data_IF_839105088686
#
_entry.id   IF_839105088686
#
_cell.length_a   1.000
_cell.length_b   1.000
_cell.length_c   1.000
_cell.angle_alpha   90.00
_cell.angle_beta   90.00
_cell.angle_gamma   90.00
#
_symmetry.space_group_name_H-M   'P 1'
#
loop_
_entity.id
_entity.type
_entity.pdbx_description
1 polymer ?
#
# COMPACT_ATOMS: atom_id res chain seq x y z
N UNK A 1 13.37 4.49 15.74
CA UNK A 1 14.76 3.94 15.47
C UNK A 1 15.05 2.98 14.51
N UNK A 2 15.38 3.69 13.71
CA UNK A 2 15.68 2.64 11.80
C UNK A 2 17.24 2.30 12.23
N UNK A 3 16.75 0.44 12.01
CA UNK A 3 18.28 0.09 12.49
C UNK A 3 19.16 -0.10 10.68
N UNK A 4 20.07 0.65 10.04
CA UNK A 4 20.48 0.00 9.37
C UNK A 4 21.39 -1.36 9.37
N UNK A 5 20.61 -1.93 8.14
CA UNK A 5 21.25 -3.01 8.16
C UNK A 5 22.31 -3.16 6.90
N UNK A 6 23.64 -4.07 6.70
CA UNK A 6 24.28 -4.22 5.44
C UNK A 6 24.03 -4.66 4.51
N UNK A 7 23.13 -4.19 3.73
CA UNK A 7 23.23 -4.60 2.07
C UNK A 7 24.14 -4.61 1.71
N UNK A 8 24.74 -5.95 1.34
CA UNK A 8 25.51 -6.41 0.17
C UNK A 8 25.03 -6.23 -1.23
N UNK A 9 25.35 -5.34 -2.18
CA UNK A 9 24.81 -5.06 -3.50
C UNK A 9 25.72 -5.75 -4.35
N UNK A 10 24.88 -6.62 -5.07
CA UNK A 10 25.63 -6.99 -6.26
C UNK A 10 24.75 -6.82 -7.79
N UNK A 11 25.69 -6.03 -8.42
CA UNK A 11 25.41 -5.27 -9.90
C UNK A 11 24.94 -6.93 -10.65
N UNK A 12 23.98 -7.05 -10.49
CA UNK A 12 22.94 -8.06 -11.39
C UNK A 12 22.58 -7.74 -12.82
N UNK A 13 23.45 -8.25 -13.82
CA UNK A 13 22.69 -8.05 -15.36
C UNK A 13 21.26 -8.77 -15.52
N UNK A 14 20.29 -7.56 -15.73
CA UNK A 14 18.66 -8.26 -15.93
C UNK A 14 18.21 -9.11 -16.64
N UNK A 15 17.65 -9.80 -16.65
CA UNK A 15 17.28 -10.31 -17.82
C UNK A 15 15.70 -10.10 -18.16
N UNK A 16 15.74 -9.99 -19.38
CA UNK A 16 14.30 -9.10 -20.14
C UNK A 16 13.24 -10.34 -19.59
N UNK A 17 13.03 -11.31 -19.97
CA UNK A 17 11.88 -12.16 -19.65
C UNK A 17 11.06 -12.26 -18.14
N UNK A 18 11.45 -11.42 -17.17
CA UNK A 18 11.05 -11.72 -15.86
C UNK A 18 9.88 -9.88 -15.83
N UNK A 19 10.16 -9.05 -16.88
CA UNK A 19 9.99 -8.15 -16.87
C UNK A 19 8.22 -7.92 -15.95
N UNK A 20 7.29 -8.99 -16.23
CA UNK A 20 5.93 -9.63 -16.04
C UNK A 20 5.47 -9.58 -15.07
N UNK A 21 7.00 -9.70 -13.89
CA UNK A 21 6.18 -9.65 -12.11
C UNK A 21 6.82 -8.53 -10.80
N UNK A 22 7.17 -7.39 -12.11
CA UNK A 22 7.29 -5.99 -11.54
C UNK A 22 6.55 -5.09 -11.01
N UNK A 23 6.16 -4.91 -9.99
CA UNK A 23 5.55 -3.68 -9.40
C UNK A 23 5.80 -2.86 -8.03
N UNK A 24 5.29 -1.78 -8.28
CA UNK A 24 6.10 -0.99 -7.20
C UNK A 24 5.28 -1.50 -5.72
N UNK A 25 3.97 -1.73 -5.79
CA UNK A 25 3.55 -1.90 -4.34
C UNK A 25 2.68 -3.55 -4.55
N UNK A 26 2.26 -3.98 -3.54
CA UNK A 26 1.30 -5.31 -3.64
C UNK A 26 0.15 -4.66 -2.79
N UNK A 27 -1.07 -5.30 -3.30
CA UNK A 27 -2.39 -5.23 -2.60
C UNK A 27 -2.65 -6.19 -1.13
N UNK A 28 -2.93 -5.68 -0.01
CA UNK A 28 -2.97 -6.43 0.57
C UNK A 28 -4.33 -7.18 0.38
N UNK A 29 -4.60 -8.00 0.18
CA UNK A 29 -5.87 -9.11 -0.46
C UNK A 29 -5.70 -10.15 1.12
N UNK A 30 -4.59 -10.54 2.01
CA UNK A 30 -4.51 -11.31 3.17
C UNK A 30 -5.46 -10.68 4.34
N UNK A 31 -5.88 -9.26 4.24
CA UNK A 31 -6.37 -9.05 5.39
C UNK A 31 -8.08 -9.34 4.56
N UNK A 32 -8.63 -8.77 3.74
CA UNK A 32 -10.04 -9.15 3.38
C UNK A 32 -10.01 -10.78 3.62
N UNK A 33 -9.41 -11.54 3.49
CA UNK A 33 -9.31 -13.25 3.26
C UNK A 33 -9.88 -13.63 5.11
N UNK A 34 -8.81 -12.73 6.10
CA UNK A 34 -8.96 -13.28 7.35
C UNK A 34 -10.55 -12.64 7.75
N UNK A 35 -11.28 -11.06 7.62
CA UNK A 35 -11.73 -10.77 7.60
C UNK A 35 -13.28 -11.59 6.92
N UNK A 36 -13.09 -11.32 5.78
CA UNK A 36 -14.32 -12.93 5.42
C UNK A 36 -14.09 -14.56 6.12
N UNK A 37 -13.15 -14.81 6.58
CA UNK A 37 -13.44 -15.85 7.41
C UNK A 37 -13.36 -15.57 8.85
N UNK A 38 -13.33 -14.29 9.40
CA UNK A 38 -13.83 -14.29 10.58
C UNK A 38 -15.20 -14.09 10.44
N UNK A 39 -16.20 -13.59 9.52
CA UNK A 39 -17.39 -13.37 9.17
C UNK A 39 -17.92 -14.61 9.21
N UNK A 40 -17.47 -15.57 8.09
CA UNK A 40 -17.90 -16.81 7.69
C UNK A 40 -18.14 -17.49 9.33
N UNK A 41 -17.06 -16.95 10.07
CA UNK A 41 -17.00 -17.91 11.34
C UNK A 41 -17.92 -18.08 12.64
N UNK A 42 -18.09 -16.34 12.29
CA UNK A 42 -19.58 -15.85 13.39
C UNK A 42 -20.82 -16.03 12.67
N UNK A 43 -20.59 -16.22 11.19
CA UNK A 43 -21.89 -16.47 10.51
C UNK A 43 -22.69 -17.95 11.04
N UNK A 44 -21.47 -18.86 11.41
CA UNK A 44 -21.96 -20.69 11.44
C UNK A 44 -23.00 -20.46 12.95
N UNK A 45 -22.36 -20.10 14.06
CA UNK A 45 -23.66 -20.22 15.35
C UNK A 45 -24.84 -19.51 15.21
N UNK A 46 -24.66 -17.96 14.30
CA UNK A 46 -26.16 -17.70 14.13
C UNK A 46 -27.05 -18.47 13.19
N UNK A 47 -26.73 -18.37 12.32
CA UNK A 47 -27.31 -19.50 11.22
C UNK A 47 -27.90 -20.45 11.85
N UNK A 48 -27.15 -21.08 12.86
CA UNK A 48 -27.43 -22.52 13.37
C UNK A 48 -28.33 -21.90 14.74
N UNK A 49 -28.88 -21.15 15.27
CA UNK A 49 -29.27 -20.84 15.91
C UNK A 49 -30.26 -20.03 15.68
N UNK A 50 -30.36 -19.32 14.70
CA UNK A 50 -31.63 -18.81 13.54
C UNK A 50 -32.54 -20.42 12.87
N UNK A 51 -31.89 -21.24 12.78
CA UNK A 51 -32.25 -22.56 11.83
C UNK A 51 -33.10 -23.42 13.71
N UNK A 52 -32.23 -23.28 14.56
CA UNK A 52 -32.99 -23.78 15.20
C UNK A 52 -34.29 -23.44 16.15
N UNK A 53 -33.97 -21.96 16.09
CA UNK A 53 -35.41 -21.20 16.14
C UNK A 53 -36.72 -21.34 15.24
N UNK A 54 -36.03 -20.90 14.00
CA UNK A 54 -37.61 -21.28 13.00
C UNK A 54 -38.24 -22.80 13.02
N UNK A 55 -37.25 -23.88 13.45
CA UNK A 55 -37.50 -25.03 13.99
C UNK A 55 -38.66 -25.24 15.46
N UNK A 56 -37.92 -24.65 15.94
CA UNK A 56 -39.22 -24.50 17.27
C UNK A 56 -40.71 -23.35 16.63
N UNK A 57 -40.28 -22.54 16.31
CA UNK A 57 -42.05 -21.93 15.67
C UNK A 57 -42.40 -22.59 14.98
N UNK A 58 -42.40 -23.66 13.92
CA UNK A 58 -42.71 -24.17 12.85
C UNK A 58 -44.46 -24.76 12.73
N UNK A 59 -44.82 -25.22 14.55
CA UNK A 59 -45.58 -26.30 14.98
C UNK A 59 -46.51 -25.01 15.22
N UNK A 60 -46.60 -23.26 15.09
CA UNK A 60 -46.88 -22.69 16.03
C UNK A 60 -47.42 -21.72 14.68
N UNK A 61 -47.03 -21.84 13.42
CA UNK A 61 -47.25 -20.66 12.23
C UNK A 61 -48.18 -21.13 11.40
N UNK A 62 -48.99 -22.10 11.83
CA UNK A 62 -50.12 -22.42 11.11
C UNK A 62 -51.16 -21.75 11.43
N UNK A 63 -51.32 -20.87 12.80
CA UNK A 63 -52.08 -20.03 12.85
C UNK A 63 -51.83 -18.67 12.82
N UNK A 64 -52.95 -17.91 12.99
CA UNK A 64 -52.97 -16.48 12.63
C UNK A 64 -51.83 -15.85 13.21
N UNK A 65 -51.83 -16.14 14.74
CA UNK A 65 -50.99 -15.24 15.64
C UNK A 65 -49.68 -15.93 15.41
N UNK A 66 -49.54 -17.43 15.51
CA UNK A 66 -47.97 -17.45 15.01
C UNK A 66 -47.64 -17.16 13.93
N UNK A 67 -48.26 -17.19 12.62
CA UNK A 67 -48.20 -16.45 11.29
C UNK A 67 -46.92 -15.06 11.50
N UNK A 68 -48.25 -14.14 12.83
CA UNK A 68 -47.79 -12.62 12.90
C UNK A 68 -46.62 -12.65 13.71
N UNK A 69 -46.10 -13.71 14.20
CA UNK A 69 -45.07 -13.83 15.23
C UNK A 69 -43.91 -13.94 14.49
N UNK A 70 -43.99 -14.75 13.93
CA UNK A 70 -42.78 -15.16 12.38
C UNK A 70 -42.82 -14.34 11.55
N UNK A 71 -43.28 -13.66 11.06
CA UNK A 71 -43.20 -12.75 10.10
C UNK A 71 -42.38 -11.71 10.62
N UNK A 72 -42.73 -10.96 11.93
CA UNK A 72 -42.50 -10.46 12.44
C UNK A 72 -40.84 -10.70 13.10
N UNK A 73 -40.50 -11.98 13.47
CA UNK A 73 -39.14 -12.42 13.63
C UNK A 73 -38.20 -12.47 12.22
N UNK A 74 -38.63 -12.71 11.18
CA UNK A 74 -38.35 -13.64 10.11
C UNK A 74 -37.52 -11.90 9.37
N UNK A 75 -38.91 -10.88 9.32
CA UNK A 75 -37.90 -9.93 8.99
C UNK A 75 -37.19 -9.03 9.89
N UNK A 76 -37.31 -9.01 11.21
CA UNK A 76 -36.15 -7.99 11.95
C UNK A 76 -35.01 -9.25 12.23
N UNK A 77 -35.07 -10.74 11.59
CA UNK A 77 -33.15 -11.03 11.47
C UNK A 77 -33.02 -10.69 10.56
N UNK A 78 -33.80 -10.73 9.23
CA UNK A 78 -32.95 -10.73 7.65
C UNK A 78 -32.85 -8.64 7.64
N UNK A 79 -33.82 -8.08 8.29
CA UNK A 79 -33.10 -6.90 8.32
C UNK A 79 -32.02 -6.18 9.14
N UNK A 80 -31.80 -7.19 10.35
CA UNK A 80 -31.01 -6.92 11.21
C UNK A 80 -29.58 -8.07 10.44
N UNK A 81 -29.88 -8.64 10.08
CA UNK A 81 -28.37 -9.23 9.59
C UNK A 81 -27.61 -9.00 8.21
N UNK A 82 -28.52 -8.56 7.34
CA UNK A 82 -28.36 -8.07 5.82
C UNK A 82 -27.30 -6.24 6.00
N UNK A 83 -27.86 -5.50 6.79
CA UNK A 83 -27.79 -4.25 7.67
C UNK A 83 -25.88 -4.86 8.33
N UNK A 84 -26.03 -5.57 9.13
CA UNK A 84 -24.61 -6.24 9.66
C UNK A 84 -23.58 -6.77 8.95
N UNK A 85 -24.25 -7.71 7.44
CA UNK A 85 -23.28 -8.25 6.85
C UNK A 85 -22.40 -7.08 5.45
N UNK A 86 -23.40 -6.14 5.22
CA UNK A 86 -22.58 -5.07 4.38
C UNK A 86 -21.93 -4.03 5.31
N UNK A 87 -22.19 -3.64 6.70
CA UNK A 87 -21.36 -3.32 7.37
C UNK A 87 -19.66 -4.64 7.52
N UNK A 88 -19.53 -5.18 7.96
CA UNK A 88 -18.65 -6.22 7.28
C UNK A 88 -18.14 -6.51 6.05
N UNK A 89 -18.97 -6.24 5.09
CA UNK A 89 -18.11 -5.78 4.16
C UNK A 89 -17.20 -4.03 3.36
N UNK A 90 -17.79 -3.46 4.09
CA UNK A 90 -17.49 -1.93 4.06
C UNK A 90 -16.36 -1.85 5.15
N UNK A 91 -16.06 -2.06 6.18
CA UNK A 91 -15.13 -2.67 7.30
C UNK A 91 -14.22 -3.25 6.67
N UNK A 92 -14.08 -4.62 6.13
CA UNK A 92 -12.85 -5.46 5.26
C UNK A 92 -13.02 -4.50 4.26
N UNK A 93 -13.40 -3.87 3.30
CA UNK A 93 -12.91 -2.79 2.47
C UNK A 93 -12.35 -1.76 2.87
N UNK A 94 -12.24 -1.14 3.61
CA UNK A 94 -11.75 0.08 4.51
C UNK A 94 -10.10 -0.97 4.96
N UNK A 95 -10.31 -1.70 5.12
CA UNK A 95 -8.71 -2.50 5.80
C UNK A 95 -8.10 -2.83 4.51
N UNK A 96 -8.47 -2.65 3.05
CA UNK A 96 -7.57 -2.80 1.80
C UNK A 96 -6.62 -1.87 2.13
N UNK A 97 -5.43 -2.35 1.84
CA UNK A 97 -4.10 -1.17 1.31
C UNK A 97 -3.01 -1.97 0.84
N UNK A 98 -2.01 -0.90 0.23
CA UNK A 98 -0.72 -1.58 -0.31
C UNK A 98 0.24 -1.92 1.18
N UNK A 99 0.38 -3.39 0.78
CA UNK A 99 1.26 -4.28 1.73
C UNK A 99 3.12 -3.21 1.45
N UNK A 100 3.34 -2.91 2.73
CA UNK A 100 4.36 -3.05 2.74
C UNK A 100 5.57 -4.35 2.86
N UNK A 101 6.62 -3.78 1.73
CA UNK A 101 7.50 -4.63 1.68
C UNK A 101 8.96 -5.48 2.68
N UNK A 102 8.78 -4.78 3.24
CA UNK A 102 9.49 -4.40 4.63
C UNK A 102 8.44 -6.24 5.49
N UNK A 103 7.40 -5.92 5.24
CA UNK A 103 7.14 -6.58 5.92
C UNK A 103 6.57 -8.36 6.01
N UNK A 104 7.23 -8.52 4.12
CA UNK A 104 6.74 -9.45 3.52
C UNK A 104 7.83 -11.09 4.50
N UNK A 105 7.34 -11.76 4.15
CA UNK A 105 8.25 -13.36 5.08
C UNK A 105 8.34 -14.21 3.82
N UNK A 106 9.98 -13.92 3.81
CA UNK A 106 10.81 -14.89 3.03
C UNK A 106 12.52 -15.26 2.78
N UNK A 107 12.58 -15.26 1.76
CA UNK A 107 13.96 -15.38 1.44
C UNK A 107 14.39 -13.68 0.98
N UNK A 108 15.09 -13.16 0.67
CA UNK A 108 15.12 -11.62 0.22
C UNK A 108 16.19 -11.44 -0.20
N UNK A 109 16.53 -11.18 -1.71
CA UNK A 109 17.42 -10.80 -2.34
C UNK A 109 17.00 -9.15 -2.68
N UNK A 110 18.39 -8.35 -2.50
CA UNK A 110 18.49 -6.89 -2.89
C UNK A 110 19.32 -6.90 -4.15
N UNK A 111 18.23 -6.55 -5.14
CA UNK A 111 19.61 -6.24 -6.56
C UNK A 111 19.13 -4.47 -6.83
N UNK A 112 19.97 -3.74 -7.71
CA UNK A 112 20.23 -2.71 -7.97
C UNK A 112 20.28 -2.63 -9.41
N UNK A 113 19.32 -2.11 -10.10
CA UNK A 113 19.47 -2.05 -11.86
C UNK A 113 18.99 -0.03 -12.29
N UNK A 114 19.79 0.00 -12.87
CA UNK A 114 19.69 1.17 -13.22
C UNK A 114 18.40 1.47 -14.43
N UNK A 115 17.42 2.62 -14.84
CA UNK A 115 16.18 3.15 -14.94
C UNK A 115 16.12 3.93 -15.83
N UNK A 116 15.12 3.93 -16.22
CA UNK A 116 15.04 5.59 -16.82
C UNK A 116 13.34 6.08 -16.20
N UNK A 117 13.30 7.55 -16.34
CA UNK A 117 12.25 7.78 -15.88
C UNK A 117 10.63 7.76 -16.17
N UNK A 118 10.32 7.11 -17.52
CA UNK A 118 9.69 6.78 -18.26
C UNK A 118 9.33 4.87 -17.71
N UNK A 119 10.18 4.34 -17.30
CA UNK A 119 10.07 3.02 -16.82
C UNK A 119 9.77 3.11 -15.33
N UNK A 120 9.87 4.10 -14.52
CA UNK A 120 9.29 4.38 -13.39
C UNK A 120 7.46 4.71 -13.54
N UNK A 121 7.29 5.37 -14.21
CA UNK A 121 6.59 5.90 -14.80
C UNK A 121 5.17 4.85 -15.30
N UNK A 122 5.27 3.77 -15.89
CA UNK A 122 4.76 2.49 -16.00
C UNK A 122 5.09 1.50 -15.17
N UNK A 123 5.76 1.53 -14.26
CA UNK A 123 5.57 0.70 -13.43
C UNK A 123 4.26 1.37 -11.93
N UNK A 124 4.45 2.71 -12.08
CA UNK A 124 2.97 3.38 -11.48
C UNK A 124 2.38 2.86 -12.58
N UNK A 125 2.02 3.15 -13.32
CA UNK A 125 0.99 3.07 -14.17
C UNK A 125 0.32 0.88 -14.25
N UNK A 126 1.03 0.20 -13.97
CA UNK A 126 0.83 -1.23 -13.99
C UNK A 126 -0.29 -1.60 -12.59
N UNK A 127 0.45 -0.72 -11.54
CA UNK A 127 0.18 -0.79 -10.35
C UNK A 127 -1.38 -0.31 -10.17
N UNK A 128 -1.73 1.08 -10.64
CA UNK A 128 -2.64 1.54 -10.87
C UNK A 128 -3.78 0.70 -11.20
N UNK A 129 -3.62 0.36 -12.88
CA UNK A 129 -4.25 -0.77 -13.61
C UNK A 129 -4.91 -2.02 -12.78
N UNK A 130 -4.08 -2.77 -12.09
CA UNK A 130 -3.93 -3.74 -10.76
C UNK A 130 -5.07 -2.87 -9.68
N UNK A 131 -4.51 -1.63 -8.95
CA UNK A 131 -5.89 -0.96 -7.75
C UNK A 131 -7.03 -0.78 -8.48
N UNK A 132 -7.27 -0.28 -10.04
CA UNK A 132 -8.67 -0.03 -10.58
C UNK A 132 -9.40 -1.21 -10.34
N UNK A 133 -8.91 -2.58 -10.76
CA UNK A 133 -9.64 -3.80 -10.57
C UNK A 133 -10.29 -3.94 -9.13
N UNK A 134 -9.89 -3.34 -8.33
CA UNK A 134 -10.15 -3.65 -7.03
C UNK A 134 -11.05 -2.77 -6.69
N UNK A 135 -10.93 -0.77 -7.26
CA UNK A 135 -12.29 0.36 -7.54
C UNK A 135 -13.34 0.20 -8.20
N UNK A 136 -13.35 -1.04 -9.50
CA UNK A 136 -14.24 -0.92 -10.58
C UNK A 136 -15.58 -1.27 -10.82
N UNK A 137 -16.21 -1.39 -9.58
CA UNK A 137 -17.85 -1.73 -9.50
C UNK A 137 -18.14 -1.10 -8.85
N UNK A 138 -19.20 -0.07 -8.23
CA UNK A 138 -19.80 0.40 -7.85
C UNK A 138 -21.17 -0.20 -8.22
N UNK A 139 -21.87 -0.89 -7.43
CA UNK A 139 -23.18 -1.35 -7.94
C UNK A 139 -24.42 -0.22 -7.07
N UNK A 140 -24.87 -0.88 -7.73
CA UNK A 140 -26.06 -0.13 -7.10
C UNK A 140 -26.74 -0.70 -5.72
N UNK A 141 -27.26 0.39 -4.79
CA UNK A 141 -27.34 -0.12 -3.02
C UNK A 141 -28.39 -1.25 -3.72
N UNK A 142 -27.80 -2.94 -3.30
CA UNK A 142 -28.32 -3.72 -3.14
C UNK A 142 -28.77 -4.21 -2.05
N UNK A 143 -28.82 -3.30 -0.76
CA UNK A 143 -29.33 -3.04 0.63
C UNK A 143 -30.99 -3.13 0.26
N UNK A 144 -31.53 -2.53 -0.08
CA UNK A 144 -33.19 -2.12 -0.36
C UNK A 144 -33.50 -3.29 -1.46
N UNK A 145 -32.79 -4.06 -2.55
CA UNK A 145 -33.37 -4.74 -2.94
C UNK A 145 -33.14 -6.40 -2.14
N UNK A 146 -32.25 -6.58 -1.43
CA UNK A 146 -32.04 -7.60 -0.17
C UNK A 146 -33.31 -7.56 0.66
N UNK A 147 -33.26 -6.28 1.38
CA UNK A 147 -34.73 -6.04 2.55
C UNK A 147 -36.02 -6.41 1.76
N UNK A 148 -36.52 -5.60 0.26
CA UNK A 148 -37.47 -6.33 -0.44
C UNK A 148 -37.68 -7.53 -0.79
N UNK A 149 -36.67 -8.65 -1.16
CA UNK A 149 -36.72 -10.06 -1.25
C UNK A 149 -36.67 -10.92 0.08
N UNK A 150 -36.39 -10.49 1.55
CA UNK A 150 -36.37 -11.28 2.48
C UNK A 150 -38.19 -10.62 3.07
N UNK A 151 -38.46 -9.41 2.61
CA UNK A 151 -40.26 -9.67 2.90
C UNK A 151 -41.15 -9.93 2.11
N UNK A 152 -40.66 -10.20 0.28
CA UNK A 152 -41.47 -11.08 -0.27
C UNK A 152 -41.34 -12.00 0.27
N UNK A 153 -40.57 -13.00 0.73
CA UNK A 153 -39.90 -14.41 0.79
C UNK A 153 -41.40 -14.57 2.13
N UNK A 154 -40.91 -13.80 2.82
CA UNK A 154 -41.57 -13.86 3.99
C UNK A 154 -42.85 -13.84 4.29
N UNK A 155 -43.50 -12.98 3.61
CA UNK A 155 -45.02 -12.47 3.42
C UNK A 155 -45.51 -13.94 2.51
N UNK A 156 -44.76 -14.29 1.35
CA UNK A 156 -45.14 -15.34 0.87
C UNK A 156 -44.85 -16.96 1.44
N UNK A 157 -43.89 -17.08 2.00
CA UNK A 157 -43.94 -18.62 2.78
C UNK A 157 -44.85 -18.54 3.65
N UNK A 158 -45.37 -17.43 4.81
CA UNK A 158 -46.15 -17.30 5.82
C UNK A 158 -47.82 -17.49 5.52
N UNK A 159 -48.08 -16.53 4.52
CA UNK A 159 -49.19 -16.64 3.83
C UNK A 159 -49.17 -17.96 3.32
N UNK A 160 -48.70 -19.04 2.35
CA UNK A 160 -48.84 -20.27 1.93
C UNK A 160 -49.49 -20.86 3.19
N UNK A 161 -47.80 -21.03 4.32
CA UNK A 161 -48.08 -22.00 5.84
C UNK A 161 -49.98 -21.92 6.45
N UNK A 162 -50.08 -20.71 6.11
CA UNK A 162 -51.69 -20.37 6.96
C UNK A 162 -52.70 -20.78 6.36
N UNK A 163 -52.48 -20.70 4.94
CA UNK A 163 -53.16 -21.72 3.76
C UNK A 163 -53.70 -23.22 3.86
N UNK A 164 -51.94 -23.89 3.65
CA UNK A 164 -51.86 -25.09 3.73
C UNK A 164 -52.13 -25.96 5.00
N UNK A 165 -51.07 -24.67 6.34
CA UNK A 165 -51.52 -26.03 7.43
C UNK A 165 -49.60 -25.37 7.56
N UNK A 166 -48.80 -25.84 9.00
CA UNK A 166 -47.76 -25.88 9.00
C UNK A 166 -46.63 -26.40 8.33
N UNK A 167 -45.76 -26.20 7.65
CA UNK A 167 -45.02 -26.53 6.83
C UNK A 167 -43.60 -26.25 7.02
N UNK A 168 -42.41 -27.21 7.75
CA UNK A 168 -41.57 -27.26 8.21
C UNK A 168 -40.49 -26.64 6.83
N UNK A 169 -40.47 -27.51 5.17
CA UNK A 169 -39.59 -26.70 4.37
C UNK A 169 -39.45 -25.06 4.09
N UNK A 170 -41.21 -24.62 4.30
CA UNK A 170 -41.30 -23.29 4.07
C UNK A 170 -40.32 -22.89 5.00
N UNK A 171 -40.98 -22.85 6.34
CA UNK A 171 -40.44 -22.23 7.47
C UNK A 171 -38.75 -22.49 7.32
N UNK A 172 -37.52 -23.68 7.17
CA UNK A 172 -36.68 -23.63 6.92
C UNK A 172 -36.20 -22.77 5.89
N UNK A 173 -37.10 -22.35 4.35
CA UNK A 173 -35.85 -22.31 3.09
C UNK A 173 -35.80 -21.03 3.75
N UNK A 174 -36.30 -20.02 4.71
CA UNK A 174 -35.43 -18.72 5.60
C UNK A 174 -34.33 -18.47 5.73
N UNK A 175 -33.26 -19.96 5.78
CA UNK A 175 -32.49 -20.13 6.27
C UNK A 175 -31.61 -19.92 5.38
N UNK A 176 -31.64 -20.40 3.79
CA UNK A 176 -30.59 -20.53 3.15
C UNK A 176 -30.62 -19.37 2.46
N UNK A 177 -32.10 -18.90 1.88
CA UNK A 177 -31.92 -17.94 1.30
C UNK A 177 -31.47 -16.58 2.36
N UNK A 178 -31.95 -16.04 3.60
CA UNK A 178 -31.03 -14.92 4.29
C UNK A 178 -29.27 -15.42 4.52
N UNK A 179 -28.92 -16.48 4.57
CA UNK A 179 -27.37 -16.88 4.02
C UNK A 179 -27.00 -16.26 3.03
N UNK A 180 -27.95 -16.50 1.77
CA UNK A 180 -27.93 -16.21 0.28
C UNK A 180 -27.22 -14.35 0.03
N UNK A 181 -28.42 -14.10 0.83
CA UNK A 181 -28.98 -12.35 0.81
C UNK A 181 -27.57 -12.00 1.99
N UNK A 182 -27.08 -12.72 2.96
CA UNK A 182 -25.97 -11.72 3.53
C UNK A 182 -25.05 -11.90 3.22
N UNK A 183 -24.53 -12.98 1.80
CA UNK A 183 -23.31 -12.71 1.46
C UNK A 183 -23.41 -11.91 0.38
N UNK A 184 -24.59 -11.76 -0.38
CA UNK A 184 -24.59 -10.68 -1.28
C UNK A 184 -23.98 -9.30 -0.78
N UNK A 185 -25.13 -8.96 0.17
CA UNK A 185 -24.71 -7.51 1.00
C UNK A 185 -23.46 -7.58 1.50
N UNK A 186 -22.80 -8.74 2.15
CA UNK A 186 -20.95 -8.24 2.30
C UNK A 186 -20.36 -8.43 0.82
N UNK A 187 -20.76 -8.82 0.05
CA UNK A 187 -20.04 -8.34 -1.39
C UNK A 187 -20.22 -7.13 -2.49
N UNK A 188 -21.53 -6.92 -1.86
CA UNK A 188 -22.12 -5.00 -2.31
C UNK A 188 -21.60 -3.92 -1.11
N UNK A 189 -21.22 -4.00 0.03
CA UNK A 189 -20.86 -3.42 1.23
C UNK A 189 -19.24 -3.55 0.91
N UNK A 190 -18.79 -4.45 0.69
CA UNK A 190 -16.98 -4.57 0.19
C UNK A 190 -17.08 -3.90 -1.11
N UNK A 191 -17.86 -3.53 -2.22
CA UNK A 191 -17.65 -2.88 -3.42
C UNK A 191 -17.74 -1.40 -3.44
N UNK A 192 -19.26 -1.47 -2.36
CA UNK A 192 -19.84 -0.10 -2.62
C UNK A 192 -19.12 0.71 -1.60
N UNK A 193 -18.02 0.49 -0.52
CA UNK A 193 -17.16 1.31 0.23
C UNK A 193 -16.20 2.09 -0.70
N UNK A 194 -16.63 3.51 -1.09
CA UNK A 194 -15.28 4.32 -1.07
C UNK A 194 -14.71 4.93 0.07
N UNK A 195 -14.44 3.74 0.44
CA UNK A 195 -13.56 4.41 1.89
C UNK A 195 -11.52 4.61 1.52
N UNK A 196 -11.12 4.58 0.75
CA UNK A 196 -10.27 4.63 -0.04
C UNK A 196 -9.95 4.17 -1.59
N UNK A 197 -9.34 5.90 -2.18
CA UNK A 197 -9.16 5.97 -3.42
C UNK A 197 -7.34 5.46 -3.73
N UNK A 198 -7.45 4.03 -3.68
CA UNK A 198 -6.00 3.41 -3.97
C UNK A 198 -5.13 3.97 -5.24
N UNK A 199 -6.32 4.39 -6.24
CA UNK A 199 -5.44 5.39 -7.49
C UNK A 199 -4.72 6.86 -7.29
N UNK A 200 -5.75 7.35 -6.48
CA UNK A 200 -5.33 8.46 -5.81
C UNK A 200 -4.02 8.66 -4.56
N UNK A 201 -4.22 7.68 -3.74
CA UNK A 201 -3.18 7.48 -3.15
C UNK A 201 -1.56 7.26 -4.01
N UNK A 202 -2.23 6.59 -4.93
CA UNK A 202 -1.04 6.04 -5.78
C UNK A 202 -0.51 7.11 -7.04
N UNK A 203 -1.44 8.01 -7.26
CA UNK A 203 -1.42 9.49 -7.67
C UNK A 203 -0.28 10.39 -7.19
N UNK A 204 -0.51 10.25 -5.95
CA UNK A 204 0.64 11.13 -4.91
C UNK A 204 1.47 10.83 -4.93
N UNK A 205 1.81 9.45 -4.83
CA UNK A 205 2.92 9.28 -4.59
C UNK A 205 3.65 9.17 -5.51
N UNK A 206 3.33 8.67 -6.95
CA UNK A 206 3.92 8.93 -8.29
C UNK A 206 4.61 10.75 -8.77
N UNK A 207 3.61 11.65 -8.20
CA UNK A 207 3.86 12.71 -8.60
C UNK A 207 4.94 13.36 -7.72
N UNK A 208 5.07 12.64 -6.30
CA UNK A 208 5.80 13.12 -5.72
C UNK A 208 7.40 12.54 -6.01
N UNK A 209 7.41 11.01 -6.11
CA UNK A 209 8.76 10.57 -6.94
C UNK A 209 8.95 10.99 -8.09
N UNK A 210 7.99 11.45 -8.96
CA UNK A 210 8.58 12.02 -10.41
C UNK A 210 9.03 13.44 -10.14
N UNK A 211 8.68 14.20 -9.66
CA UNK A 211 8.78 15.40 -9.18
C UNK A 211 10.50 15.27 -8.64
N UNK A 212 10.87 14.78 -7.31
CA UNK A 212 12.12 14.47 -7.11
C UNK A 212 13.29 14.48 -8.17
N UNK A 213 13.05 13.37 -8.58
CA UNK A 213 13.49 12.27 -10.16
C UNK A 213 13.76 13.87 -11.20
N UNK A 214 12.73 14.41 -11.61
CA UNK A 214 12.98 15.66 -12.64
C UNK A 214 14.12 16.46 -12.19
N UNK A 215 13.29 17.25 -10.95
CA UNK A 215 14.44 17.97 -10.44
C UNK A 215 15.98 17.71 -10.32
N UNK A 216 16.19 16.63 -9.89
CA UNK A 216 17.96 15.83 -9.37
C UNK A 216 17.93 15.99 -10.79
N UNK A 217 17.50 15.25 -11.62
CA UNK A 217 17.80 14.65 -13.14
C UNK A 217 18.35 15.95 -13.63
N UNK A 218 17.41 17.12 -13.55
CA UNK A 218 18.25 18.56 -14.79
C UNK A 218 19.39 18.92 -13.67
N UNK A 219 19.64 18.53 -12.44
CA UNK A 219 20.93 18.82 -11.70
C UNK A 219 21.76 18.68 -12.50
N UNK A 220 21.95 16.82 -11.90
CA UNK A 220 23.49 16.05 -12.33
C UNK A 220 23.02 15.48 -13.47
N UNK A 221 21.77 16.25 -14.86
CA UNK A 221 22.84 16.12 -16.11
C UNK A 221 24.66 16.14 -16.57
N UNK A 222 25.16 17.12 -15.67
CA UNK A 222 26.56 17.49 -16.41
C UNK A 222 27.17 16.17 -15.49
N UNK A 223 26.84 15.57 -14.55
CA UNK A 223 27.87 14.77 -13.32
C UNK A 223 26.97 13.22 -14.48
N UNK A 224 26.80 12.61 -14.95
CA UNK A 224 26.46 11.13 -15.45
C UNK A 224 25.76 10.78 -14.24
N UNK A 225 24.81 11.49 -14.55
CA UNK A 225 23.66 11.19 -12.63
C UNK A 225 22.52 10.06 -13.44
N UNK A 226 22.55 8.99 -12.68
CA UNK A 226 22.10 7.57 -13.63
C UNK A 226 20.88 7.72 -12.18
N UNK A 227 19.39 7.02 -12.42
CA UNK A 227 18.16 6.78 -11.70
C UNK A 227 18.46 5.57 -11.65
N UNK A 228 18.48 5.07 -10.26
CA UNK A 228 18.76 3.51 -9.91
C UNK A 228 17.67 2.94 -9.35
N UNK A 229 16.83 1.63 -9.23
CA UNK A 229 15.91 1.16 -8.41
C UNK A 229 16.48 0.12 -7.60
N UNK A 230 16.18 0.12 -6.57
CA UNK A 230 16.80 -0.83 -5.34
C UNK A 230 14.88 -1.66 -5.61
N UNK A 231 15.38 -3.31 -6.41
CA UNK A 231 14.35 -4.32 -6.43
C UNK A 231 14.50 -5.49 -5.31
N UNK A 232 13.73 -5.41 -4.70
CA UNK A 232 13.74 -6.51 -3.40
C UNK A 232 13.03 -8.00 -3.92
N UNK A 233 13.30 -8.68 -4.14
CA UNK A 233 12.99 -10.07 -4.47
C UNK A 233 12.51 -10.90 -3.76
N UNK A 234 11.10 -11.71 -3.71
CA UNK A 234 10.44 -12.18 -2.41
C UNK A 234 9.95 -12.91 -3.28
N UNK A 235 10.72 -14.52 -2.85
CA UNK A 235 9.85 -15.82 -3.59
C UNK A 235 10.01 -15.17 -5.01
N UNK A 236 8.36 -15.64 -5.77
CA UNK A 236 8.59 -15.20 -7.24
C UNK A 236 7.95 -13.64 -7.54
N UNK A 237 8.09 -12.79 -6.93
CA UNK A 237 7.72 -11.18 -6.60
C UNK A 237 9.18 -10.38 -6.83
N UNK A 238 8.95 -9.17 -7.37
CA UNK A 238 9.77 -8.25 -7.92
C UNK A 238 9.62 -7.23 -7.34
N UNK A 239 9.52 -6.13 -6.01
CA UNK A 239 8.67 -5.28 -5.68
C UNK A 239 9.81 -4.42 -5.68
N UNK A 240 10.02 -2.39 -5.82
CA UNK A 240 10.24 -1.77 -5.52
C UNK A 240 10.45 -1.81 -3.99
N UNK A 241 11.79 -1.85 -3.47
CA UNK A 241 12.48 -1.27 -2.27
C UNK A 241 12.89 0.11 -2.08
N UNK A 242 13.34 0.51 -3.05
CA UNK A 242 13.88 1.95 -2.86
C UNK A 242 13.89 2.90 -4.49
N UNK A 243 13.92 3.99 -4.99
CA UNK A 243 14.72 4.81 -6.18
C UNK A 243 14.91 5.73 -5.67
N UNK A 244 15.72 6.09 -6.53
CA UNK A 244 17.41 7.04 -6.02
C UNK A 244 17.77 7.97 -7.48
N UNK A 245 18.59 8.75 -7.35
CA UNK A 245 19.53 9.40 -8.35
C UNK A 245 21.07 8.68 -7.83
N UNK A 246 22.22 7.98 -8.52
CA UNK A 246 23.29 8.07 -8.56
C UNK A 246 24.07 8.67 -9.14
N UNK A 247 25.01 9.67 -8.63
CA UNK A 247 26.07 10.28 -9.27
C UNK A 247 27.42 10.27 -9.05
N UNK A 248 27.99 9.76 -9.94
CA UNK A 248 29.39 9.52 -9.95
C UNK A 248 30.54 10.66 -10.47
N UNK A 249 30.98 11.10 -9.34
CA UNK A 249 32.03 12.50 -9.49
C UNK A 249 33.68 11.64 -9.25
N UNK A 250 34.45 11.92 -10.76
CA UNK A 250 35.76 11.09 -11.06
C UNK A 250 36.46 11.97 -10.63
N UNK A 251 37.25 11.69 -9.65
CA UNK A 251 38.52 12.32 -9.15
C UNK A 251 39.73 12.50 -10.00
N UNK A 252 40.46 13.55 -10.65
CA UNK A 252 41.54 13.46 -11.46
C UNK A 252 42.57 12.90 -11.07
N UNK A 253 43.12 12.91 -9.28
CA UNK A 253 43.83 12.42 -8.73
C UNK A 253 44.14 11.34 -7.87
N UNK A 254 43.06 10.75 -7.46
CA UNK A 254 42.71 9.37 -7.11
C UNK A 254 42.41 8.65 -8.29
N UNK A 255 42.13 7.08 -7.55
CA UNK A 255 42.36 6.03 -8.75
C UNK A 255 40.43 5.72 -7.91
N UNK A 256 39.91 6.09 -7.52
CA UNK A 256 38.73 6.20 -7.00
C UNK A 256 37.31 7.09 -6.84
N UNK A 257 36.87 6.90 -7.62
CA UNK A 257 35.24 7.98 -7.77
C UNK A 257 34.53 8.20 -6.57
N UNK A 258 34.26 9.10 -6.28
CA UNK A 258 33.58 9.56 -5.10
C UNK A 258 32.01 9.04 -5.94
N UNK A 259 31.35 8.52 -5.29
CA UNK A 259 29.47 8.24 -5.49
C UNK A 259 28.68 8.69 -5.14
N UNK A 260 27.87 9.67 -5.00
CA UNK A 260 26.66 10.43 -3.94
C UNK A 260 25.35 9.54 -4.60
N UNK A 261 25.00 9.25 -3.43
CA UNK A 261 23.46 8.26 -3.89
C UNK A 261 21.99 9.55 -3.13
N UNK A 262 21.11 9.61 -3.74
CA UNK A 262 19.81 10.27 -3.21
C UNK A 262 19.27 9.28 -3.48
N UNK A 263 18.64 8.56 -2.03
CA UNK A 263 17.35 7.83 -1.86
C UNK A 263 16.02 8.25 -1.21
N UNK A 264 14.88 7.68 -1.76
CA UNK A 264 13.19 8.10 -1.20
C UNK A 264 12.61 7.59 0.07
N UNK A 265 13.48 6.65 -0.20
CA UNK A 265 13.31 5.53 1.26
C UNK A 265 11.87 5.37 1.41
N UNK A 266 11.14 4.36 -0.19
CA UNK A 266 9.92 4.36 -0.18
C UNK A 266 9.33 2.99 1.08
N UNK A 267 10.44 2.46 1.16
CA UNK A 267 10.16 0.97 2.17
C UNK A 267 9.88 1.65 3.79
N UNK A 268 8.91 1.46 4.56
CA UNK A 268 8.85 2.38 6.11
C UNK A 268 9.83 1.84 6.91
N UNK A 269 10.76 0.73 7.11
CA UNK A 269 11.95 0.72 6.97
C UNK A 269 13.34 1.83 6.87
N UNK A 270 12.99 2.37 5.91
CA UNK A 270 13.68 3.04 5.49
C UNK A 270 13.48 4.82 5.52
N UNK A 271 14.54 5.43 5.71
CA UNK A 271 14.18 7.36 5.92
C UNK A 271 14.47 7.78 4.42
N UNK A 272 14.61 8.64 3.58
CA UNK A 272 14.58 9.46 2.84
C UNK A 272 16.37 10.16 3.12
N UNK A 273 17.10 9.68 2.17
CA UNK A 273 18.20 9.72 2.65
C UNK A 273 19.63 10.35 1.61
N UNK A 274 20.54 11.02 1.71
CA UNK A 274 21.72 11.16 1.35
C UNK A 274 22.59 10.55 1.23
N UNK A 275 23.57 9.61 0.56
CA UNK A 275 24.64 8.64 1.21
C UNK A 275 25.90 9.43 0.04
N UNK A 276 26.82 9.60 0.55
CA UNK A 276 27.98 10.23 0.25
C UNK A 276 28.89 8.91 0.51
N UNK A 277 30.00 8.26 -0.38
CA UNK A 277 30.41 6.89 -0.66
C UNK A 277 31.91 7.08 -1.02
N UNK A 278 32.81 7.16 -0.58
CA UNK A 278 34.27 7.51 -1.37
C UNK A 278 35.83 6.75 -0.16
N UNK A 279 36.72 7.46 -0.49
CA UNK A 279 38.14 7.40 0.51
C UNK A 279 37.93 8.51 1.86
N UNK A 280 38.80 7.25 2.76
CA UNK A 280 38.52 7.91 4.03
C UNK A 280 39.41 9.35 3.79
N UNK A 281 40.03 9.86 2.87
CA UNK A 281 41.09 11.25 2.72
C UNK A 281 39.82 12.23 2.20
N UNK A 282 38.29 11.92 1.89
CA UNK A 282 37.45 13.13 1.82
C UNK A 282 36.47 13.89 3.13
N UNK A 283 37.02 12.58 4.35
CA UNK A 283 35.70 13.22 5.12
C UNK A 283 36.00 14.29 6.18
N UNK A 284 37.35 14.71 6.00
CA UNK A 284 38.05 16.26 6.43
C UNK A 284 37.24 17.27 6.24
N UNK A 285 37.18 17.16 4.84
CA UNK A 285 36.61 17.71 3.57
C UNK A 285 34.95 18.41 3.85
N UNK A 286 34.60 16.60 4.08
CA UNK A 286 33.07 16.76 3.86
C UNK A 286 32.64 17.45 4.92
N UNK A 287 33.09 17.05 6.79
CA UNK A 287 32.67 17.67 7.67
C UNK A 287 32.72 18.69 7.85
N UNK A 288 33.09 19.75 7.33
CA UNK A 288 32.82 20.94 7.28
C UNK A 288 32.08 21.49 6.56
N UNK A 289 31.61 21.13 5.44
CA UNK A 289 30.75 21.10 4.34
C UNK A 289 29.57 20.50 5.03
N UNK A 290 29.33 19.36 5.15
CA UNK A 290 28.13 18.58 5.68
C UNK A 290 27.00 19.83 6.90
N UNK A 291 27.97 20.30 7.98
CA UNK A 291 27.11 20.87 9.21
C UNK A 291 26.25 22.47 8.19
N UNK A 292 26.95 22.52 6.98
CA UNK A 292 26.52 23.73 6.71
C UNK A 292 25.72 23.62 5.77
N UNK A 293 25.32 22.54 4.98
CA UNK A 293 24.56 22.28 4.14
C UNK A 293 22.81 22.50 4.11
N UNK A 294 22.20 23.23 3.01
CA UNK A 294 20.51 23.79 3.24
C UNK A 294 19.58 22.75 3.66
N UNK A 295 19.88 21.35 3.63
CA UNK A 295 19.28 20.00 3.70
C UNK A 295 19.07 19.74 5.37
N UNK A 296 20.53 20.15 6.07
CA UNK A 296 20.72 20.23 7.26
C UNK A 296 20.33 21.22 8.28
N UNK A 297 20.76 22.87 7.68
CA UNK A 297 19.85 24.04 8.44
C UNK A 297 18.42 24.28 8.10
N UNK A 298 18.44 23.62 6.95
CA UNK A 298 16.80 24.29 6.36
C UNK A 298 15.77 23.41 7.47
N UNK A 299 16.32 21.80 6.72
CA UNK A 299 15.15 20.69 6.77
C UNK A 299 15.59 20.05 7.47
N UNK A 300 16.40 20.71 8.49
CA UNK A 300 16.62 19.35 9.93
C UNK A 300 16.87 18.14 9.69
N UNK A 301 17.52 17.91 8.41
CA UNK A 301 17.76 16.27 8.19
C UNK A 301 19.30 16.12 9.28
N UNK A 302 19.52 14.72 9.60
CA UNK A 302 20.53 14.16 10.50
C UNK A 302 21.83 13.60 9.77
N UNK A 303 23.13 13.98 9.93
CA UNK A 303 24.18 13.74 9.71
C UNK A 303 25.02 12.35 10.30
N UNK A 304 24.84 11.16 9.52
CA UNK A 304 25.57 9.51 10.17
C UNK A 304 26.56 9.42 9.57
N UNK A 305 27.66 9.43 10.50
CA UNK A 305 29.48 8.86 9.90
C UNK A 305 29.12 7.46 9.89
N UNK A 306 29.48 6.60 9.06
CA UNK A 306 30.48 5.01 9.10
C UNK A 306 31.27 5.01 8.80
N UNK A 307 32.17 4.44 9.15
CA UNK A 307 33.27 3.94 8.61
C UNK A 307 33.17 2.46 8.08
N UNK A 308 33.84 2.42 7.07
CA UNK A 308 33.27 0.24 6.71
C UNK A 308 35.25 0.22 6.20
N UNK A 309 35.08 -0.73 5.98
CA UNK A 309 36.89 -1.49 5.43
C UNK A 309 36.98 -1.30 4.30
N UNK A 310 35.88 -0.84 3.31
CA UNK A 310 36.42 -0.24 2.10
C UNK A 310 36.47 1.41 1.85
N UNK A 311 36.18 2.11 2.85
CA UNK A 311 36.27 3.66 2.78
C UNK A 311 35.46 3.71 3.93
N UNK A 312 34.88 5.25 3.46
CA UNK A 312 34.09 5.97 4.10
C UNK A 312 32.30 5.95 3.58
N UNK A 313 31.19 6.12 4.64
CA UNK A 313 30.51 6.92 4.32
C UNK A 313 29.75 7.54 5.50
N UNK A 314 29.05 8.42 4.66
CA UNK A 314 28.62 9.88 4.89
C UNK A 314 26.78 9.35 4.71
N UNK A 315 25.77 9.41 5.59
CA UNK A 315 24.37 9.39 5.21
C UNK A 315 23.92 10.57 6.24
N UNK A 316 22.90 11.21 5.16
CA UNK A 316 22.03 12.46 5.56
C UNK A 316 20.31 11.77 5.47
N UNK A 317 20.44 12.04 6.42
CA UNK A 317 18.97 11.48 6.87
C UNK A 317 17.40 12.58 7.24
N UNK A 318 16.80 12.44 6.51
CA UNK A 318 15.76 12.57 6.51
C UNK A 318 14.59 12.65 7.96
N UNK A 319 14.68 12.72 9.02
CA UNK A 319 14.02 12.48 10.30
C UNK A 319 12.13 12.81 10.28
N UNK A 320 12.46 13.59 9.46
CA UNK A 320 10.54 13.57 9.45
C UNK A 320 9.94 13.21 8.50
N UNK A 321 10.74 12.88 7.00
CA UNK A 321 10.09 11.90 6.48
C UNK A 321 10.14 10.55 6.27
N UNK A 322 8.94 9.78 6.55
CA UNK A 322 8.94 8.45 6.59
C UNK A 322 7.44 8.53 5.32
N UNK A 323 7.86 8.10 4.20
CA UNK A 323 7.19 7.22 3.30
C UNK A 323 6.73 6.47 3.28
N UNK A 324 5.38 5.91 4.52
CA UNK A 324 4.52 4.78 4.58
C UNK A 324 3.69 4.78 3.80
N UNK A 325 4.12 3.98 2.51
CA UNK A 325 3.01 3.53 1.58
C UNK A 325 1.94 2.54 2.62
N UNK A 326 1.91 2.30 3.70
CA UNK A 326 0.48 1.58 4.71
C UNK A 326 -0.14 3.06 5.51
N UNK A 327 0.37 3.77 5.36
CA UNK A 327 0.16 5.35 6.64
C UNK A 327 -0.47 6.61 5.44
N UNK A 328 -2.02 6.31 5.06
CA UNK A 328 -2.04 7.83 4.57
C UNK A 328 -1.61 9.08 5.08
N UNK A 329 -1.40 9.63 6.47
CA UNK A 329 -0.61 10.71 6.69
C UNK A 329 0.79 10.97 6.35
N UNK A 330 1.66 10.21 5.65
CA UNK A 330 2.79 10.82 5.33
C UNK A 330 2.85 11.20 3.79
N UNK A 331 1.90 10.77 2.79
CA UNK A 331 1.84 11.06 1.33
C UNK A 331 2.21 12.31 1.18
N UNK A 332 0.57 13.24 2.08
CA UNK A 332 0.20 14.34 1.93
C UNK A 332 0.98 15.56 2.33
N UNK A 333 2.05 15.92 0.65
CA UNK A 333 2.69 16.91 1.39
C UNK A 333 2.18 17.65 0.14
N UNK A 334 1.49 19.06 -0.15
CA UNK A 334 1.13 20.06 -0.70
C UNK A 334 2.44 20.32 -1.96
N UNK A 335 1.82 20.03 -3.65
CA UNK A 335 2.64 19.64 -4.37
C UNK A 335 4.19 21.30 -4.49
N UNK A 336 3.33 22.24 -3.65
CA UNK A 336 4.37 23.70 -3.23
C UNK A 336 5.33 23.12 -2.66
N UNK A 337 4.78 22.45 -1.34
CA UNK A 337 5.91 21.93 -0.69
C UNK A 337 6.91 20.91 -1.14
N UNK A 338 6.55 19.82 -1.83
CA UNK A 338 7.44 19.17 -2.19
C UNK A 338 8.36 19.44 -3.29
N UNK A 339 7.56 20.76 -3.90
CA UNK A 339 8.76 21.00 -4.95
C UNK A 339 9.60 22.21 -4.09
N UNK A 340 9.67 22.93 -3.02
CA UNK A 340 10.54 23.23 -2.32
C UNK A 340 11.42 22.58 -1.71
N UNK A 341 11.18 21.67 -1.40
CA UNK A 341 11.79 20.74 -0.86
C UNK A 341 12.74 19.89 -1.32
N UNK A 342 12.35 19.62 -2.90
CA UNK A 342 13.15 19.18 -3.80
C UNK A 342 13.98 19.91 -4.42
N UNK A 343 13.33 21.36 -4.77
CA UNK A 343 14.83 22.56 -5.04
C UNK A 343 15.76 22.60 -3.97
N UNK A 344 15.63 22.67 -2.78
CA UNK A 344 16.34 22.73 -1.91
C UNK A 344 17.54 21.56 -2.02
N UNK A 345 16.65 19.87 -1.97
CA UNK A 345 17.53 18.96 -2.20
C UNK A 345 18.43 19.27 -3.18
N UNK A 346 17.98 19.89 -4.80
CA UNK A 346 18.97 19.96 -5.61
C UNK A 346 19.90 20.89 -5.44
N UNK A 347 19.77 21.67 -5.17
CA UNK A 347 20.57 22.77 -4.54
C UNK A 347 21.99 22.15 -3.43
N UNK A 348 21.09 21.58 -2.71
CA UNK A 348 22.63 20.91 -1.58
C UNK A 348 23.53 19.90 -2.57
N UNK A 349 23.17 19.04 -3.78
CA UNK A 349 23.19 18.28 -4.92
C UNK A 349 24.58 19.04 -5.85
N UNK A 350 24.14 20.08 -6.13
CA UNK A 350 24.78 20.85 -6.79
C UNK A 350 25.94 21.57 -5.92
N UNK A 351 25.92 22.00 -4.85
CA UNK A 351 26.91 21.93 -3.82
C UNK A 351 28.19 21.00 -3.62
N UNK A 352 27.35 19.87 -3.33
CA UNK A 352 28.52 18.62 -3.21
C UNK A 352 29.12 18.53 -4.28
N UNK A 353 28.25 18.46 -5.76
CA UNK A 353 29.20 18.18 -7.00
C UNK A 353 30.33 19.16 -6.88
N UNK A 354 29.95 20.40 -6.81
CA UNK A 354 31.26 21.76 -6.82
C UNK A 354 32.56 21.13 -5.29
N UNK A 355 32.20 21.12 -4.58
CA UNK A 355 33.38 20.86 -3.53
C UNK A 355 33.62 19.81 -4.15
N UNK A 356 32.78 18.62 -4.08
CA UNK A 356 33.98 17.24 -4.75
C UNK A 356 34.51 17.32 -6.01
N UNK A 357 34.23 18.19 -7.26
CA UNK A 357 34.45 18.43 -8.21
C UNK A 357 35.94 19.41 -8.40
N UNK A 358 35.86 20.51 -7.11
CA UNK A 358 36.91 21.29 -7.39
C UNK A 358 37.58 21.31 -7.10
N UNK A 359 38.33 20.28 -6.13
CA UNK A 359 39.57 19.70 -6.10
C UNK A 359 40.13 18.98 -6.61
N UNK A 360 39.29 18.58 -8.09
CA UNK A 360 40.25 18.13 -8.78
C UNK A 360 40.79 18.89 -9.89
N UNK A 361 40.58 20.82 -9.74
CA UNK A 361 40.80 21.31 -10.93
C UNK A 361 41.73 22.80 -10.10
N UNK A 362 42.41 22.74 -8.78
CA UNK A 362 42.94 23.66 -8.15
C UNK A 362 43.99 22.59 -7.80
N UNK A 363 44.94 22.57 -8.94
CA UNK A 363 46.65 22.18 -8.41
C UNK A 363 47.09 21.95 -10.61
#
# INVERSE_FOLDING_TARGET
MCKAEPSGLEDGKVHPSDRSKRGILLIDSSVVRRTGLKALVVSVPVLTGYTIFLTLLSPVSGTVPGAIVLLAFEAMIGLAATRVYNGFGVRARALVGFKDPSQLTGPRRETVAETHLEEIARLFERTEREAKRYDSMKIDDMTDVAWFVVLVYAVGSIGLMVATGPNFALCLGAMPLTAAICLICFVDGFRSASVRNLSDDLDELENHIMTRLRILQSVTRNHNGTIRVRWLDIGKRQLVADIGIVITIPRRQSHSDVAVYYWLGILSSECERLEIVGESEIRDLLASVLAALSIVVELGWKTEVEERVSGFRVQILNPLHEIKVSSLSSIVTTPTSSQKVSETIAGTVSQLQEVLGAEGASI
#
